data_IF_209412442205
#
_entry.id   IF_209412442205
#
_cell.length_a   1.000
_cell.length_b   1.000
_cell.length_c   1.000
_cell.angle_alpha   90.00
_cell.angle_beta   90.00
_cell.angle_gamma   90.00
#
_symmetry.space_group_name_H-M   'P 1'
#
loop_
_entity.id
_entity.type
_entity.pdbx_description
1 polymer ?
#
# COMPACT_ATOMS: atom_id res chain seq x y z
N UNK A 1 21.95 0.13 -22.14
CA UNK A 1 21.30 -0.89 -21.14
C UNK A 1 20.39 0.25 -19.98
N UNK A 2 19.59 0.84 -20.52
CA UNK A 2 19.16 1.98 -19.70
C UNK A 2 18.06 1.53 -18.17
N UNK A 3 18.83 1.82 -17.34
CA UNK A 3 17.65 1.23 -15.63
C UNK A 3 16.99 2.02 -15.71
N UNK A 4 15.64 2.05 -15.89
CA UNK A 4 14.71 2.34 -15.16
C UNK A 4 15.13 2.78 -13.77
N UNK A 5 14.73 4.33 -13.30
CA UNK A 5 15.17 4.62 -11.81
C UNK A 5 13.68 4.21 -11.41
N UNK A 6 13.78 3.18 -10.39
CA UNK A 6 12.83 1.77 -10.13
C UNK A 6 12.10 3.06 -8.76
N UNK A 7 13.02 4.20 -7.93
CA UNK A 7 12.98 5.19 -6.85
C UNK A 7 11.42 5.62 -7.62
N UNK A 8 11.25 5.94 -9.01
CA UNK A 8 10.46 6.74 -9.45
C UNK A 8 8.90 6.03 -9.18
N UNK A 9 8.91 4.87 -8.98
CA UNK A 9 7.60 4.58 -9.04
C UNK A 9 7.45 3.86 -7.53
N UNK A 10 8.06 4.46 -6.25
CA UNK A 10 8.29 4.12 -4.54
C UNK A 10 6.83 4.88 -4.44
N UNK A 11 5.81 4.26 -4.46
CA UNK A 11 4.54 5.13 -3.74
C UNK A 11 4.70 4.94 -2.08
N UNK A 12 5.07 6.36 -1.44
CA UNK A 12 4.82 6.67 -0.05
C UNK A 12 3.23 7.10 0.74
N UNK A 13 2.90 6.33 1.45
CA UNK A 13 1.27 6.38 2.02
C UNK A 13 1.82 6.73 3.37
N UNK A 14 1.19 8.43 3.57
CA UNK A 14 1.31 8.66 5.10
C UNK A 14 0.26 7.81 5.62
N UNK A 15 0.42 7.20 6.87
CA UNK A 15 -0.71 6.30 7.86
C UNK A 15 -0.37 6.88 8.87
N UNK A 16 -1.63 6.62 9.78
CA UNK A 16 -1.35 6.20 11.25
C UNK A 16 -0.85 4.62 11.67
N UNK A 17 -0.45 4.68 12.96
CA UNK A 17 -0.16 3.68 13.45
C UNK A 17 -0.34 3.66 14.47
N UNK A 18 -0.90 2.55 15.84
CA UNK A 18 -1.27 2.45 17.02
C UNK A 18 -0.36 1.78 17.65
N UNK A 19 0.67 2.47 18.81
CA UNK A 19 1.41 1.54 19.48
C UNK A 19 0.82 1.05 20.37
N UNK A 20 1.00 -0.51 20.25
CA UNK A 20 -0.02 -1.47 21.45
C UNK A 20 1.13 -2.21 21.93
N UNK A 21 1.01 -2.99 22.99
CA UNK A 21 1.47 -4.04 24.08
C UNK A 21 1.15 -5.12 23.05
N UNK A 22 2.15 -6.36 22.38
CA UNK A 22 2.04 -7.26 21.94
C UNK A 22 0.90 -8.43 22.45
N UNK A 23 0.83 -8.30 23.69
CA UNK A 23 -0.91 -9.13 23.94
C UNK A 23 -2.35 -8.53 23.58
N UNK A 24 -2.27 -7.64 22.99
CA UNK A 24 -3.60 -7.09 23.33
C UNK A 24 -3.30 -6.64 21.28
N UNK A 25 -2.58 -7.17 20.96
CA UNK A 25 -2.28 -6.87 19.44
C UNK A 25 -3.58 -7.46 18.92
N UNK A 26 -3.66 -9.07 19.11
CA UNK A 26 -4.57 -9.84 18.42
C UNK A 26 -6.29 -8.98 18.97
N UNK A 27 -5.94 -8.38 19.98
CA UNK A 27 -7.78 -7.77 20.58
C UNK A 27 -7.78 -6.75 19.65
N UNK A 28 -7.04 -5.77 19.89
CA UNK A 28 -6.92 -4.62 18.71
C UNK A 28 -6.70 -4.82 17.31
N UNK A 29 -6.35 -5.70 16.58
CA UNK A 29 -6.86 -6.20 15.33
C UNK A 29 -8.02 -6.39 15.18
N UNK A 30 -8.64 -7.40 16.07
CA UNK A 30 -9.90 -7.92 15.83
C UNK A 30 -10.91 -6.39 15.95
N UNK A 31 -11.01 -5.65 16.66
CA UNK A 31 -11.69 -4.73 16.94
C UNK A 31 -11.41 -3.67 16.00
N UNK A 32 -10.35 -3.58 15.02
CA UNK A 32 -10.09 -2.97 13.89
C UNK A 32 -10.90 -3.95 12.50
N UNK A 33 -11.35 -4.64 12.63
CA UNK A 33 -11.90 -5.40 11.39
C UNK A 33 -12.56 -5.35 10.92
N UNK A 34 -13.61 -4.08 11.60
CA UNK A 34 -14.53 -3.16 11.45
C UNK A 34 -14.73 -2.43 10.33
N UNK A 35 -13.31 -1.84 9.78
CA UNK A 35 -13.06 -1.15 8.71
C UNK A 35 -11.73 -0.29 8.64
N UNK A 36 -11.24 -0.53 9.50
CA UNK A 36 -9.96 0.75 10.20
C UNK A 36 -8.65 -0.19 9.91
N UNK A 37 -7.95 -1.01 9.70
CA UNK A 37 -7.20 -1.96 9.38
C UNK A 37 -6.86 -1.78 7.88
N UNK A 38 -5.45 -1.72 7.44
CA UNK A 38 -4.93 -1.64 6.66
C UNK A 38 -5.16 -2.60 5.80
N UNK A 39 -6.11 -2.48 4.68
CA UNK A 39 -6.63 -3.35 3.63
C UNK A 39 -5.84 -3.16 1.85
N UNK A 40 -4.34 -3.91 2.51
CA UNK A 40 -3.12 -3.80 1.51
C UNK A 40 -3.09 -5.53 1.35
N UNK A 41 -3.09 -6.22 0.05
CA UNK A 41 -2.95 -7.64 -0.01
C UNK A 41 -1.19 -7.29 0.06
N UNK A 42 -0.79 -8.28 0.45
CA UNK A 42 0.99 -8.69 0.50
C UNK A 42 1.40 -7.67 2.03
N UNK A 43 0.94 -6.92 2.34
CA UNK A 43 0.75 -5.59 3.58
C UNK A 43 0.88 -6.40 4.79
N UNK A 44 1.25 -6.74 5.69
CA UNK A 44 0.79 -6.92 7.45
C UNK A 44 0.31 -5.95 8.24
N UNK A 45 -1.02 -6.11 8.49
CA UNK A 45 -1.36 -4.59 9.57
C UNK A 45 -0.61 -4.33 10.96
N UNK A 46 -0.40 -5.51 11.17
CA UNK A 46 0.35 -5.71 12.13
C UNK A 46 1.99 -5.86 12.26
N UNK A 47 2.80 -4.68 12.41
CA UNK A 47 3.84 -4.24 12.46
C UNK A 47 4.67 -4.59 13.42
N UNK A 48 6.11 -4.91 13.52
CA UNK A 48 7.01 -5.33 14.97
C UNK A 48 7.48 -3.52 15.18
N UNK A 49 7.36 -3.06 16.05
CA UNK A 49 8.41 -1.61 16.68
C UNK A 49 9.36 -1.83 16.68
N UNK A 50 10.23 -0.68 16.02
CA UNK A 50 11.41 -1.06 16.30
C UNK A 50 12.32 -0.56 17.63
N UNK A 51 11.18 0.23 18.15
CA UNK A 51 11.93 1.03 19.70
C UNK A 51 11.66 0.22 20.42
N UNK A 52 10.77 -1.19 20.76
CA UNK A 52 10.87 -2.02 21.32
C UNK A 52 9.67 -3.58 21.00
N UNK A 53 10.66 -4.55 21.15
CA UNK A 53 10.00 -5.77 21.18
C UNK A 53 8.85 -5.86 21.90
N UNK A 54 8.38 -5.10 22.94
CA UNK A 54 7.23 -5.63 23.41
C UNK A 54 6.25 -4.80 23.32
N UNK A 55 6.34 -3.89 21.86
CA UNK A 55 4.86 -3.41 21.53
C UNK A 55 4.80 -3.60 20.34
N UNK A 56 3.71 -3.29 19.47
CA UNK A 56 3.46 -3.67 17.77
C UNK A 56 2.88 -2.70 17.19
N UNK A 57 3.26 -2.27 16.19
CA UNK A 57 2.18 -1.27 15.56
C UNK A 57 1.00 -1.39 15.07
N UNK A 58 -0.18 -1.46 14.97
CA UNK A 58 -1.14 -1.51 14.52
C UNK A 58 -1.44 -0.79 13.16
N UNK A 59 -1.50 -0.76 11.96
CA UNK A 59 -1.15 0.22 10.94
C UNK A 59 -2.46 0.78 10.80
N UNK A 60 -3.17 1.69 10.62
CA UNK A 60 -4.53 1.81 10.42
C UNK A 60 -4.81 1.94 8.67
N UNK A 61 -5.96 1.94 8.16
CA UNK A 61 -6.29 2.42 6.95
C UNK A 61 -6.03 3.87 6.67
N UNK A 62 -5.93 4.14 5.10
CA UNK A 62 -5.34 5.70 4.48
C UNK A 62 -6.77 6.23 5.09
N UNK A 63 -7.78 6.19 4.88
CA UNK A 63 -9.37 6.78 5.48
C UNK A 63 -8.74 7.62 7.35
N UNK A 64 -7.86 6.89 7.84
CA UNK A 64 -7.57 7.20 9.42
C UNK A 64 -7.09 8.11 8.83
N UNK A 65 -6.53 9.97 8.71
CA UNK A 65 -5.44 10.32 8.88
C UNK A 65 -5.39 11.23 10.15
N UNK A 66 -6.86 11.29 11.27
CA UNK A 66 -6.69 11.79 12.19
C UNK A 66 -6.24 11.63 13.52
N UNK A 67 -5.06 12.22 14.14
CA UNK A 67 -4.59 11.29 15.41
C UNK A 67 -5.93 10.92 16.16
N UNK A 68 -7.03 11.89 16.31
CA UNK A 68 -7.92 11.94 17.21
C UNK A 68 -9.11 10.58 17.20
N UNK A 69 -8.66 9.68 16.04
CA UNK A 69 -8.63 8.65 15.55
C UNK A 69 -10.66 9.29 15.06
N UNK A 70 -10.47 10.55 14.64
CA UNK A 70 -12.39 10.92 14.29
C UNK A 70 -12.67 10.20 13.27
N UNK A 71 -11.79 8.94 12.30
CA UNK A 71 -12.61 8.79 11.46
C UNK A 71 -13.09 7.70 11.83
N UNK A 72 -12.72 6.46 12.76
CA UNK A 72 -13.04 5.50 13.51
C UNK A 72 -14.21 5.41 13.99
N UNK A 73 -15.04 4.28 14.20
CA UNK A 73 -16.37 4.31 14.87
C UNK A 73 -16.61 4.44 16.34
N UNK A 74 -16.85 5.11 17.19
CA UNK A 74 -17.04 5.67 18.64
C UNK A 74 -16.70 4.11 19.79
N UNK A 75 -17.59 3.26 18.88
CA UNK A 75 -17.67 2.14 19.95
C UNK A 75 -16.58 1.21 19.85
N UNK A 76 -15.65 1.87 19.33
CA UNK A 76 -14.28 0.76 18.38
C UNK A 76 -12.98 1.56 19.09
N UNK A 77 -13.17 3.31 19.13
CA UNK A 77 -12.42 3.88 19.78
C UNK A 77 -12.28 3.67 21.40
N UNK A 78 -13.62 3.83 22.22
CA UNK A 78 -14.22 3.25 23.48
C UNK A 78 -13.32 2.04 23.77
N UNK A 79 -13.67 1.15 23.46
CA UNK A 79 -13.21 -0.62 23.18
C UNK A 79 -11.24 -0.12 23.46
N UNK A 80 -11.01 0.51 22.82
CA UNK A 80 -9.52 0.58 22.79
C UNK A 80 -8.97 1.62 23.73
N UNK A 81 -9.92 2.41 24.00
CA UNK A 81 -8.92 3.23 25.30
C UNK A 81 -9.18 2.42 26.86
N UNK A 82 -10.60 2.00 26.90
CA UNK A 82 -10.81 0.56 27.75
C UNK A 82 -9.96 -0.56 28.19
N UNK A 83 -9.06 -1.14 26.72
CA UNK A 83 -8.13 -2.11 26.76
C UNK A 83 -6.79 -1.96 26.97
N UNK A 84 -6.42 -0.19 26.37
CA UNK A 84 -5.29 -0.33 26.67
C UNK A 84 -5.10 1.57 26.53
N UNK A 85 -3.80 2.01 26.86
CA UNK A 85 -3.53 3.48 26.51
C UNK A 85 -3.07 3.18 24.99
N UNK A 86 -3.71 3.49 23.80
CA UNK A 86 -2.91 3.32 22.81
C UNK A 86 -2.05 4.50 22.16
N UNK A 87 -0.98 4.44 21.74
CA UNK A 87 -0.54 5.64 21.05
C UNK A 87 -0.45 5.76 20.06
N UNK A 88 -1.28 7.21 19.18
CA UNK A 88 -1.24 6.93 17.59
C UNK A 88 0.18 7.50 17.89
N UNK A 89 0.87 6.76 16.17
CA UNK A 89 2.11 7.41 15.73
C UNK A 89 2.03 7.54 14.26
N UNK A 90 2.68 8.60 13.96
CA UNK A 90 2.55 8.45 12.54
C UNK A 90 3.80 7.56 11.67
N UNK A 91 3.06 6.71 10.75
CA UNK A 91 3.50 5.54 9.85
C UNK A 91 3.99 6.08 8.59
N UNK A 92 5.14 6.12 7.36
CA UNK A 92 5.04 6.10 6.45
C UNK A 92 5.12 4.53 5.64
N UNK A 93 4.39 4.22 4.69
CA UNK A 93 4.40 2.47 4.36
C UNK A 93 4.90 3.37 2.38
N UNK A 94 6.25 2.61 2.29
CA UNK A 94 6.64 2.82 1.07
C UNK A 94 6.33 1.37 0.50
N UNK A 95 5.84 1.38 -0.70
CA UNK A 95 5.48 0.42 -1.60
C UNK A 95 6.22 0.75 -2.92
N UNK A 96 7.19 -0.18 -2.81
CA UNK A 96 8.17 -0.36 -4.05
C UNK A 96 7.73 -0.68 -5.27
N UNK A 97 8.39 -1.13 -6.39
CA UNK A 97 8.29 -1.55 -7.59
C UNK A 97 7.67 -2.70 -7.56
N UNK A 98 8.09 -3.92 -6.64
CA UNK A 98 7.48 -5.11 -6.59
C UNK A 98 6.24 -5.48 -5.77
N UNK A 99 5.21 -4.49 -5.39
CA UNK A 99 4.47 -4.76 -4.63
C UNK A 99 3.03 -4.36 -5.91
N UNK A 100 3.43 -3.57 -6.95
CA UNK A 100 2.69 -2.71 -8.03
C UNK A 100 2.87 -4.16 -9.46
N UNK A 101 1.78 -4.24 -9.77
CA UNK A 101 1.41 -4.42 -11.01
C UNK A 101 2.17 -3.87 -12.21
N UNK A 102 2.64 -4.94 -13.06
CA UNK A 102 3.22 -3.53 -14.40
C UNK A 102 2.00 -2.72 -15.43
N UNK A 103 1.02 -3.43 -15.33
CA UNK A 103 -0.43 -2.51 -15.76
C UNK A 103 -0.56 -1.04 -14.48
N UNK A 104 -0.80 -1.36 -13.34
CA UNK A 104 -0.43 -0.42 -12.55
C UNK A 104 0.68 0.96 -12.86
N UNK A 105 1.53 0.16 -12.89
CA UNK A 105 2.81 1.34 -13.26
C UNK A 105 2.74 1.89 -14.40
N UNK A 106 2.56 1.63 -15.21
CA UNK A 106 2.26 1.78 -16.82
C UNK A 106 1.22 2.90 -17.30
N UNK A 107 -0.42 2.68 -16.49
CA UNK A 107 -1.21 3.53 -16.16
C UNK A 107 -0.53 4.72 -15.51
N UNK A 108 0.50 4.51 -14.63
CA UNK A 108 0.99 5.95 -13.83
C UNK A 108 2.02 6.91 -15.16
N UNK A 109 2.38 5.96 -15.65
CA UNK A 109 3.49 6.70 -16.05
C UNK A 109 2.77 7.01 -17.57
N UNK A 110 1.50 6.61 -18.13
CA UNK A 110 0.74 7.28 -19.27
C UNK A 110 0.03 8.38 -19.03
N UNK A 111 0.29 9.42 -19.16
CA UNK A 111 -0.80 10.63 -18.37
C UNK A 111 -2.68 10.50 -19.30
N UNK A 112 -3.32 10.79 -18.66
CA UNK A 112 -4.64 10.43 -18.91
C UNK A 112 -5.45 10.86 -19.81
N UNK A 113 -5.25 9.78 -20.96
CA UNK A 113 -5.45 9.73 -22.41
C UNK A 113 -5.17 9.34 -23.24
N UNK A 114 -4.11 8.61 -23.62
CA UNK A 114 -3.28 7.37 -23.94
C UNK A 114 -3.89 5.99 -23.89
N UNK A 115 -5.14 5.64 -24.84
CA UNK A 115 -5.30 4.19 -25.07
C UNK A 115 -4.05 3.72 -24.80
N UNK A 116 -3.60 2.73 -24.22
CA UNK A 116 -3.52 1.55 -24.27
C UNK A 116 -3.28 0.74 -26.24
N UNK A 117 -2.65 1.39 -26.96
CA UNK A 117 -2.50 0.21 -28.31
C UNK A 117 -2.64 -1.27 -27.28
N UNK A 118 -3.94 -2.10 -27.32
CA UNK A 118 -3.99 -3.61 -26.90
C UNK A 118 -2.80 -4.74 -27.81
N UNK A 119 -2.40 -4.17 -29.14
CA UNK A 119 -1.09 -5.16 -29.62
C UNK A 119 0.21 -4.17 -30.07
N UNK A 120 1.05 -4.60 -30.19
CA UNK A 120 1.83 -4.43 -30.68
C UNK A 120 2.17 -4.88 -32.03
N UNK A 121 1.30 -4.93 -33.39
CA UNK A 121 1.48 -5.81 -34.57
C UNK A 121 3.08 -5.29 -34.98
N UNK A 122 3.53 -6.16 -34.96
CA UNK A 122 4.72 -5.98 -35.68
C UNK A 122 4.72 -6.09 -36.94
N UNK A 123 4.98 -4.89 -38.17
CA UNK A 123 4.73 -4.69 -39.28
C UNK A 123 6.06 -5.50 -40.11
N UNK A 124 5.63 -6.66 -40.78
CA UNK A 124 6.46 -7.23 -41.00
C UNK A 124 6.39 -6.90 -42.51
N UNK A 125 7.25 -6.04 -43.09
CA UNK A 125 7.77 -5.29 -44.58
C UNK A 125 7.44 -6.87 -45.48
N UNK A 126 6.69 -6.56 -46.07
CA UNK A 126 6.56 -8.09 -47.08
C UNK A 126 8.07 -6.91 -48.67
N UNK A 127 8.71 -7.32 -48.18
CA UNK A 127 9.62 -7.23 -49.94
C UNK A 127 9.62 -8.22 -50.68
N UNK A 128 8.54 -8.23 -51.34
CA UNK A 128 8.74 -9.39 -52.31
C UNK A 128 9.34 -8.11 -53.46
N UNK A 129 10.60 -8.69 -53.83
CA UNK A 129 11.21 -8.95 -54.87
C UNK A 129 11.87 -10.77 -55.06
N UNK A 130 11.30 -11.26 -56.22
CA UNK A 130 11.27 -12.30 -56.99
C UNK A 130 12.75 -11.87 -57.87
N UNK A 131 13.44 -13.80 -58.08
CA UNK A 131 14.48 -13.66 -58.47
C UNK A 131 14.44 -13.66 -60.20
N UNK A 132 15.44 -13.34 -60.60
CA UNK A 132 16.06 -14.00 -61.89
C UNK A 132 15.12 -13.57 -62.97
N UNK A 133 15.77 -13.11 -64.39
CA UNK A 133 16.35 -13.64 -65.40
C UNK A 133 17.56 -12.82 -66.24
#
# INVERSE_FOLDING_TARGET
MEKLDESKFEKRLQLLALRIPRELASAVTRLLRSGCLLDMPRVKPVVEDPESEKHRLVVLSEKVQNPDLSDIPEQVRDSLKQLCSVDVVPYTLTLGYSYWSADHILKQLLPAGVEVPSSFETIVKPCCSLKHT
#
